data_IF_669346876555
#
_entry.id   IF_669346876555
#
_cell.length_a   1.000
_cell.length_b   1.000
_cell.length_c   1.000
_cell.angle_alpha   90.00
_cell.angle_beta   90.00
_cell.angle_gamma   90.00
#
_symmetry.space_group_name_H-M   'P 1'
#
loop_
_entity.id
_entity.type
_entity.pdbx_description
1 polymer ?
#
# COMPACT_ATOMS: atom_id res chain seq x y z
N UNK A 1 -3.50 -5.96 -22.10
CA UNK A 1 -4.69 -5.22 -23.03
C UNK A 1 -5.42 -6.73 -22.64
N UNK A 2 -6.59 -7.13 -22.04
CA UNK A 2 -7.27 -7.88 -21.46
C UNK A 2 -8.54 -8.02 -21.83
N UNK A 3 -9.53 -8.85 -22.02
CA UNK A 3 -10.90 -9.16 -22.58
C UNK A 3 -11.57 -8.83 -21.58
N UNK A 4 -12.28 -7.55 -22.41
CA UNK A 4 -13.55 -7.07 -21.45
C UNK A 4 -14.36 -8.08 -20.64
N UNK A 5 -14.86 -7.91 -19.22
CA UNK A 5 -15.56 -8.85 -18.74
C UNK A 5 -17.04 -8.02 -18.58
N UNK A 6 -18.23 -8.25 -18.33
CA UNK A 6 -19.40 -8.15 -18.30
C UNK A 6 -19.69 -7.61 -16.89
N UNK A 7 -19.77 -6.58 -16.26
CA UNK A 7 -19.82 -5.88 -15.30
C UNK A 7 -21.05 -5.93 -14.61
N UNK A 8 -21.43 -6.80 -13.59
CA UNK A 8 -23.05 -6.50 -12.99
C UNK A 8 -22.87 -6.00 -11.77
N UNK A 9 -21.72 -5.90 -10.60
CA UNK A 9 -21.47 -5.17 -9.66
C UNK A 9 -20.01 -5.00 -9.48
N UNK A 10 -19.93 -4.03 -9.08
CA UNK A 10 -18.59 -3.31 -8.76
C UNK A 10 -18.20 -3.41 -6.86
N UNK A 11 -17.10 -3.77 -5.90
CA UNK A 11 -17.10 -4.02 -5.21
C UNK A 11 -15.56 -3.05 -4.81
N UNK A 12 -14.96 -2.70 -3.49
CA UNK A 12 -14.14 -2.54 -3.05
C UNK A 12 -13.54 -3.52 -1.97
N UNK A 13 -12.15 -4.13 -2.25
CA UNK A 13 -11.56 -4.92 -1.46
C UNK A 13 -9.95 -5.35 -1.42
N UNK A 14 -9.57 -4.97 0.34
CA UNK A 14 -8.14 -5.17 0.50
C UNK A 14 -7.21 -5.69 1.62
N UNK A 15 -6.59 -5.83 1.94
CA UNK A 15 -6.25 -6.67 2.82
C UNK A 15 -4.65 -5.65 3.23
N UNK A 16 -4.41 -5.72 4.44
CA UNK A 16 -3.65 -4.62 5.12
C UNK A 16 -3.16 -5.04 6.19
N UNK A 17 -1.93 -4.66 6.61
CA UNK A 17 -1.38 -5.14 8.03
C UNK A 17 -1.64 -4.23 9.01
N UNK A 18 -2.92 -4.14 10.02
CA UNK A 18 -3.20 -3.42 11.27
C UNK A 18 -2.36 -3.28 12.22
N UNK A 19 -1.28 -1.93 12.02
CA UNK A 19 -0.33 -2.33 13.49
C UNK A 19 -1.19 -2.08 14.34
N UNK A 20 -2.23 -0.86 14.65
CA UNK A 20 -2.79 -0.90 15.77
C UNK A 20 -3.56 -2.02 16.35
N UNK A 21 -3.67 -3.15 15.67
CA UNK A 21 -4.90 -4.04 15.92
C UNK A 21 -3.91 -5.36 16.44
N UNK A 22 -2.42 -5.15 15.74
CA UNK A 22 -1.73 -6.31 16.06
C UNK A 22 -2.43 -7.53 14.92
N UNK A 23 -2.71 -7.09 13.74
CA UNK A 23 -3.43 -8.50 12.84
C UNK A 23 -3.47 -7.87 11.77
N UNK A 24 -4.15 -8.95 10.52
CA UNK A 24 -4.35 -8.37 9.11
C UNK A 24 -5.73 -8.26 9.02
N UNK A 25 -5.95 -7.04 8.39
CA UNK A 25 -7.66 -6.35 8.41
C UNK A 25 -7.58 -6.45 6.91
N UNK A 26 -8.62 -6.84 6.46
CA UNK A 26 -9.50 -7.23 5.58
C UNK A 26 -10.50 -5.91 5.76
N UNK A 27 -10.80 -5.11 4.42
CA UNK A 27 -11.79 -4.06 4.23
C UNK A 27 -12.20 -3.94 3.18
N UNK A 28 -13.47 -4.08 2.87
CA UNK A 28 -14.44 -4.23 1.91
C UNK A 28 -15.59 -3.47 1.51
N UNK A 29 -15.96 -3.15 0.94
CA UNK A 29 -17.62 -2.31 0.51
C UNK A 29 -18.44 -2.77 -0.53
N UNK A 30 -19.63 -2.53 -0.69
CA UNK A 30 -20.64 -2.40 -1.71
C UNK A 30 -20.10 -1.28 -2.76
N UNK A 31 -19.50 -0.49 -2.49
CA UNK A 31 -18.84 0.70 -3.01
C UNK A 31 -17.33 0.26 -3.99
N UNK A 32 -17.60 -0.05 -5.23
CA UNK A 32 -16.61 -0.15 -5.96
C UNK A 32 -16.24 0.87 -7.38
N UNK A 33 -14.55 1.29 -7.42
CA UNK A 33 -14.32 2.07 -8.73
C UNK A 33 -14.46 2.93 -7.16
N UNK A 34 -14.61 3.27 -6.77
CA UNK A 34 -14.67 4.69 -5.74
C UNK A 34 -13.13 5.23 -5.24
N UNK A 35 -12.88 6.24 -4.62
CA UNK A 35 -12.52 5.97 -3.53
C UNK A 35 -12.54 5.96 -1.88
N UNK A 36 -12.19 5.03 -1.39
CA UNK A 36 -13.00 4.32 0.02
C UNK A 36 -12.58 5.44 1.13
N UNK A 37 -11.67 6.12 1.32
CA UNK A 37 -11.61 7.22 2.17
C UNK A 37 -12.71 7.64 2.28
N UNK A 38 -13.73 8.11 1.16
CA UNK A 38 -14.40 9.34 0.76
C UNK A 38 -15.91 8.47 1.28
N UNK A 39 -15.77 6.99 1.00
CA UNK A 39 -16.57 5.79 1.22
C UNK A 39 -16.81 6.00 3.03
N UNK A 40 -15.83 5.63 3.43
CA UNK A 40 -15.18 5.64 5.11
C UNK A 40 -15.97 7.03 5.96
N UNK A 41 -15.85 7.97 5.18
CA UNK A 41 -16.02 9.60 5.98
C UNK A 41 -17.62 9.89 6.22
N UNK A 42 -18.19 9.33 4.36
CA UNK A 42 -19.33 9.80 4.13
C UNK A 42 -20.19 8.71 4.71
N UNK A 43 -20.13 7.20 4.32
CA UNK A 43 -21.04 6.05 4.58
C UNK A 43 -20.03 5.56 4.99
N UNK A 44 -19.82 5.25 6.50
CA UNK A 44 -19.69 4.31 7.07
C UNK A 44 -19.94 2.91 7.51
N UNK A 45 -21.05 2.74 7.46
CA UNK A 45 -21.49 2.00 7.79
C UNK A 45 -21.80 0.79 6.43
N UNK A 46 -20.68 1.15 5.07
CA UNK A 46 -21.04 0.35 3.94
C UNK A 46 -19.37 0.00 3.89
N UNK A 47 -18.51 0.06 5.23
CA UNK A 47 -17.86 -0.13 5.39
C UNK A 47 -17.39 -1.67 6.23
N UNK A 48 -17.49 -2.70 5.62
CA UNK A 48 -16.93 -4.52 6.02
C UNK A 48 -15.34 -4.42 6.64
N UNK A 49 -15.61 -4.20 7.84
CA UNK A 49 -14.09 -4.62 8.69
C UNK A 49 -14.06 -6.09 8.80
N UNK A 50 -12.86 -6.97 8.84
CA UNK A 50 -12.90 -8.12 8.98
C UNK A 50 -11.17 -8.11 9.49
N UNK A 51 -11.31 -8.55 10.84
CA UNK A 51 -9.82 -9.10 11.23
C UNK A 51 -9.37 -10.70 11.45
N UNK A 52 -8.54 -11.05 10.93
CA UNK A 52 -7.68 -12.01 10.71
C UNK A 52 -6.62 -12.58 11.96
N UNK A 53 -6.61 -12.87 12.82
CA UNK A 53 -5.66 -13.02 13.52
C UNK A 53 -4.53 -14.07 12.54
N UNK A 54 -2.85 -13.32 13.31
CA UNK A 54 -2.18 -14.16 11.38
C UNK A 54 -1.85 -16.16 11.98
N UNK A 55 -2.07 -16.04 13.59
CA UNK A 55 -1.95 -17.26 14.03
C UNK A 55 -3.01 -18.83 13.65
N UNK A 56 -3.90 -18.07 13.66
CA UNK A 56 -5.32 -18.73 12.92
C UNK A 56 -5.06 -18.55 11.43
N UNK A 57 -5.10 -17.39 10.97
CA UNK A 57 -4.94 -17.37 9.09
C UNK A 57 -6.71 -17.36 9.11
N UNK A 58 -6.86 -17.16 7.89
CA UNK A 58 -8.06 -16.93 6.95
C UNK A 58 -8.59 -18.42 6.96
N UNK A 59 -9.87 -17.97 7.24
CA UNK A 59 -11.47 -19.03 7.95
C UNK A 59 -12.20 -18.77 7.48
N UNK A 60 -13.01 -19.85 6.91
CA UNK A 60 -14.73 -20.04 6.31
C UNK A 60 -15.47 -18.87 6.90
N UNK A 61 -15.40 -18.33 8.09
CA UNK A 61 -16.48 -17.70 8.11
C UNK A 61 -15.94 -16.36 8.47
N UNK A 62 -14.62 -15.96 7.85
CA UNK A 62 -14.04 -14.39 7.58
C UNK A 62 -14.70 -13.99 5.77
N UNK A 63 -14.42 -15.69 5.42
CA UNK A 63 -15.68 -15.57 4.17
C UNK A 63 -16.76 -15.30 4.12
N UNK A 64 -17.31 -15.80 4.92
CA UNK A 64 -18.82 -15.63 4.73
C UNK A 64 -19.52 -14.24 5.32
N UNK A 65 -18.61 -13.50 6.36
CA UNK A 65 -18.94 -12.31 6.73
C UNK A 65 -18.79 -11.75 5.50
N UNK A 66 -17.19 -11.73 5.05
CA UNK A 66 -17.02 -10.38 4.05
C UNK A 66 -18.62 -10.61 2.70
N UNK A 67 -18.33 -11.62 2.51
CA UNK A 67 -19.57 -12.10 1.16
C UNK A 67 -21.00 -12.20 1.46
N UNK A 68 -21.11 -12.16 2.73
CA UNK A 68 -22.57 -11.54 3.58
C UNK A 68 -22.70 -9.62 3.59
N UNK A 69 -21.83 -9.00 3.64
CA UNK A 69 -21.50 -7.60 3.96
C UNK A 69 -21.66 -6.92 2.69
N UNK A 70 -21.07 -7.96 1.14
CA UNK A 70 -21.23 -7.41 -0.46
C UNK A 70 -22.27 -8.07 -0.32
N UNK A 71 -23.06 -8.57 0.04
CA UNK A 71 -24.58 -9.27 -0.75
C UNK A 71 -24.16 -10.36 -1.64
N UNK A 72 -23.59 -10.92 -1.64
CA UNK A 72 -22.92 -11.99 -2.46
C UNK A 72 -24.03 -13.06 -2.92
N UNK A 73 -24.12 -13.59 -3.50
CA UNK A 73 -25.01 -15.10 -3.75
C UNK A 73 -24.77 -15.78 -4.64
N UNK A 74 -25.95 -16.96 -4.73
CA UNK A 74 -25.51 -18.27 -5.46
C UNK A 74 -24.32 -18.71 -5.54
N UNK A 75 -23.66 -18.85 -6.50
CA UNK A 75 -22.20 -19.15 -7.26
C UNK A 75 -21.01 -18.57 -6.31
N UNK A 76 -21.58 -17.15 -6.62
CA UNK A 76 -20.47 -16.20 -6.43
C UNK A 76 -20.34 -16.16 -4.61
N UNK A 77 -20.89 -16.60 -3.92
CA UNK A 77 -21.08 -16.93 -2.77
C UNK A 77 -20.31 -17.82 -2.44
N UNK A 78 -20.83 -19.42 -3.09
CA UNK A 78 -20.23 -20.38 -2.77
C UNK A 78 -18.55 -20.26 -2.65
N UNK A 79 -17.94 -19.46 -4.29
CA UNK A 79 -16.87 -19.20 -4.15
C UNK A 79 -16.24 -18.28 -3.52
N UNK A 80 -16.70 -17.92 -2.64
CA UNK A 80 -16.19 -16.45 -1.47
C UNK A 80 -14.93 -16.82 -1.02
N UNK A 81 -14.89 -17.74 -0.54
CA UNK A 81 -14.04 -18.76 0.53
C UNK A 81 -12.56 -19.04 -0.22
N UNK A 82 -12.70 -20.12 -1.01
CA UNK A 82 -11.86 -20.21 -1.94
C UNK A 82 -11.00 -18.77 -3.17
N UNK A 83 -12.15 -18.00 -3.21
CA UNK A 83 -11.40 -16.38 -3.65
C UNK A 83 -10.41 -15.88 -2.61
N UNK A 84 -11.38 -15.46 -1.54
CA UNK A 84 -10.59 -15.02 -0.57
C UNK A 84 -9.37 -15.59 -0.27
N UNK A 85 -10.10 -16.63 0.56
CA UNK A 85 -7.83 -17.70 1.09
C UNK A 85 -7.31 -17.40 0.12
N UNK A 86 -7.46 -17.39 -1.53
CA UNK A 86 -5.84 -17.05 -2.21
C UNK A 86 -5.62 -15.82 -2.04
N UNK A 87 -6.28 -14.45 -2.13
CA UNK A 87 -5.44 -13.35 -2.13
C UNK A 87 -5.03 -13.10 -0.58
N UNK A 88 -5.74 -13.60 0.39
CA UNK A 88 -4.89 -13.52 1.36
C UNK A 88 -3.68 -14.74 1.91
N UNK A 89 -3.68 -15.58 1.32
CA UNK A 89 -2.58 -16.49 0.86
C UNK A 89 -1.18 -15.96 0.35
N UNK A 90 -2.04 -15.38 -0.94
CA UNK A 90 -1.20 -14.44 -1.74
C UNK A 90 -0.33 -13.37 -1.20
N UNK A 91 -1.18 -12.44 0.24
CA UNK A 91 -0.76 -11.42 0.78
C UNK A 91 0.11 -11.88 1.75
N UNK A 92 0.06 -13.30 2.14
CA UNK A 92 0.66 -13.48 3.39
C UNK A 92 2.25 -13.88 2.82
N UNK A 93 2.03 -14.77 1.59
CA UNK A 93 2.97 -15.41 1.07
C UNK A 93 4.57 -14.59 0.49
N UNK A 94 3.59 -13.62 -0.08
CA UNK A 94 4.55 -12.81 -0.77
C UNK A 94 4.95 -11.29 0.35
N UNK A 95 4.63 -11.41 1.49
CA UNK A 95 5.06 -10.60 2.64
C UNK A 95 4.69 -9.25 2.18
N UNK A 96 3.48 -9.32 1.20
CA UNK A 96 2.34 -7.75 1.12
C UNK A 96 2.02 -7.19 2.29
N UNK A 97 2.54 -5.69 2.17
CA UNK A 97 1.91 -4.89 3.40
C UNK A 97 0.45 -4.53 2.97
N UNK A 98 0.06 -4.41 1.69
CA UNK A 98 -1.40 -4.25 1.14
C UNK A 98 -1.13 -5.03 -0.46
N UNK A 99 -2.57 -5.15 -0.27
CA UNK A 99 -2.94 -5.88 -1.33
C UNK A 99 -4.87 -5.38 -1.87
N UNK A 100 -4.97 -4.35 -2.61
CA UNK A 100 -6.13 -3.51 -2.78
C UNK A 100 -6.46 -3.72 -4.43
N UNK A 101 -8.37 -4.63 -4.34
CA UNK A 101 -8.68 -4.75 -5.88
C UNK A 101 -10.10 -3.95 -5.85
N UNK A 102 -9.80 -2.81 -6.42
CA UNK A 102 -10.57 -1.73 -6.78
C UNK A 102 -10.76 -1.27 -8.43
N UNK A 103 -11.87 -2.03 -9.03
CA UNK A 103 -13.10 -2.81 -8.21
C UNK A 103 -12.45 -4.40 -8.61
N UNK A 104 -13.41 -5.12 -7.30
CA UNK A 104 -13.79 -6.01 -7.37
C UNK A 104 -15.07 -6.52 -8.01
N UNK A 105 -14.96 -7.50 -9.15
CA UNK A 105 -16.20 -7.14 -10.17
C UNK A 105 -16.72 -8.56 -9.57
N UNK A 106 -18.34 -8.41 -9.77
CA UNK A 106 -19.31 -9.42 -10.03
C UNK A 106 -19.76 -9.69 -11.74
N UNK A 107 -19.36 -10.14 -12.18
CA UNK A 107 -19.49 -10.97 -13.90
C UNK A 107 -21.24 -11.06 -13.66
N UNK A 108 -21.44 -10.60 -14.83
CA UNK A 108 -23.11 -11.43 -15.33
C UNK A 108 -23.25 -12.98 -15.16
N UNK A 109 -21.92 -13.55 -14.87
CA UNK A 109 -22.20 -15.25 -15.39
C UNK A 109 -21.72 -15.60 -13.77
N UNK A 110 -22.27 -14.24 -12.54
CA UNK A 110 -22.11 -15.04 -11.24
C UNK A 110 -20.73 -15.16 -10.63
N UNK A 111 -19.42 -14.82 -11.18
CA UNK A 111 -17.96 -14.73 -10.82
C UNK A 111 -17.32 -13.70 -10.19
N UNK A 112 -16.97 -14.29 -9.15
CA UNK A 112 -16.04 -12.73 -8.82
C UNK A 112 -14.49 -12.67 -9.25
N UNK A 113 -13.97 -11.29 -10.04
CA UNK A 113 -12.68 -11.24 -10.58
C UNK A 113 -12.51 -10.19 -9.56
N UNK A 114 -10.77 -10.18 -10.07
CA UNK A 114 -9.81 -8.72 -9.45
C UNK A 114 -9.46 -8.32 -10.82
N UNK A 115 -10.03 -7.22 -10.86
CA UNK A 115 -10.47 -6.48 -12.24
C UNK A 115 -9.02 -5.73 -12.29
N UNK A 116 -8.63 -4.89 -11.11
CA UNK A 116 -7.04 -4.19 -10.87
C UNK A 116 -6.80 -4.37 -9.25
N UNK A 117 -5.56 -4.70 -9.37
CA UNK A 117 -5.04 -4.84 -8.25
C UNK A 117 -3.79 -4.24 -8.17
N UNK A 118 -3.84 -3.39 -6.97
CA UNK A 118 -2.54 -2.47 -6.37
C UNK A 118 -2.12 -3.98 -5.59
N UNK A 119 -0.44 -3.61 -5.53
CA UNK A 119 -0.14 -4.68 -4.34
C UNK A 119 1.42 -3.53 -3.82
N UNK A 120 1.38 -3.12 -2.43
CA UNK A 120 2.63 -3.15 -2.14
C UNK A 120 3.18 -4.03 -1.00
N UNK A 121 4.36 -4.13 -1.22
CA UNK A 121 5.05 -5.10 -0.55
C UNK A 121 6.02 -4.89 0.49
N UNK A 122 6.68 -5.75 1.39
CA UNK A 122 7.47 -5.02 2.92
C UNK A 122 9.05 -4.98 2.15
N UNK A 123 9.59 -3.96 2.02
CA UNK A 123 10.98 -3.62 1.71
C UNK A 123 11.93 -4.64 2.33
N UNK A 124 11.89 -4.58 3.62
CA UNK A 124 12.62 -5.94 4.53
C UNK A 124 12.57 -7.11 4.28
N UNK A 125 11.76 -7.81 3.67
CA UNK A 125 11.83 -8.93 2.91
C UNK A 125 12.04 -9.19 1.79
N UNK A 126 12.14 -8.01 0.67
CA UNK A 126 12.33 -8.20 -0.73
C UNK A 126 13.74 -9.58 -0.65
N UNK A 127 14.69 -9.13 0.09
CA UNK A 127 16.28 -10.16 0.01
C UNK A 127 15.34 -11.85 0.04
N UNK A 128 13.93 -12.04 0.56
CA UNK A 128 13.59 -13.44 -0.37
C UNK A 128 12.66 -13.60 -1.00
N UNK A 129 11.89 -12.46 -1.44
CA UNK A 129 11.31 -12.62 -2.24
C UNK A 129 11.67 -12.26 -3.99
N UNK A 130 12.71 -12.88 -4.31
CA UNK A 130 13.41 -12.34 -5.39
C UNK A 130 12.43 -12.39 -6.92
N UNK A 131 11.43 -12.91 -6.99
CA UNK A 131 10.62 -12.76 -8.14
C UNK A 131 9.70 -11.83 -7.74
N UNK A 132 9.24 -11.08 -7.03
CA UNK A 132 8.89 -9.79 -6.89
C UNK A 132 9.76 -8.92 -7.14
N UNK A 133 10.42 -8.91 -6.47
CA UNK A 133 12.23 -7.64 -6.68
C UNK A 133 11.97 -7.86 -8.50
N UNK A 134 12.34 -8.73 -8.79
CA UNK A 134 12.32 -8.54 -10.71
C UNK A 134 11.43 -8.51 -11.11
N UNK A 135 10.11 -7.94 -10.77
CA UNK A 135 9.09 -6.63 -10.82
C UNK A 135 9.55 -5.64 -10.76
N UNK A 136 10.21 -4.92 -10.48
CA UNK A 136 10.87 -3.85 -9.81
C UNK A 136 10.88 -3.11 -11.31
N UNK A 137 10.18 -1.94 -11.66
CA UNK A 137 10.62 -0.82 -13.11
C UNK A 137 11.07 0.12 -12.18
N UNK A 138 12.43 0.28 -12.25
CA UNK A 138 13.06 1.73 -12.02
C UNK A 138 12.91 2.66 -12.57
N UNK A 139 11.81 2.66 -13.91
CA UNK A 139 11.60 3.70 -14.36
C UNK A 139 10.59 4.70 -14.17
N UNK A 140 9.72 3.89 -12.98
CA UNK A 140 8.17 4.24 -12.28
C UNK A 140 8.71 5.16 -11.03
N UNK A 141 9.77 4.81 -10.72
CA UNK A 141 10.40 5.56 -9.41
C UNK A 141 11.16 6.87 -9.50
N UNK A 142 11.18 7.44 -8.70
CA UNK A 142 11.28 9.07 -8.90
C UNK A 142 12.76 8.95 -9.27
N UNK A 143 13.39 9.34 -9.97
CA UNK A 143 14.93 9.29 -9.98
C UNK A 143 15.64 9.91 -8.70
N UNK A 144 15.41 10.78 -8.10
CA UNK A 144 16.37 11.15 -6.62
C UNK A 144 16.39 10.27 -5.98
N UNK A 145 15.55 9.66 -5.63
CA UNK A 145 15.01 8.45 -4.60
C UNK A 145 15.61 7.48 -5.18
N UNK A 146 15.49 6.55 -6.13
CA UNK A 146 16.34 5.50 -6.93
C UNK A 146 17.70 6.24 -6.69
N UNK A 147 18.25 7.26 -7.32
CA UNK A 147 19.73 7.50 -6.82
C UNK A 147 19.99 7.81 -5.38
N UNK A 148 18.81 8.05 -4.63
CA UNK A 148 19.66 7.63 -3.25
C UNK A 148 19.83 6.68 -2.18
N UNK A 149 19.08 5.69 -2.86
CA UNK A 149 19.12 4.38 -2.77
C UNK A 149 20.24 3.83 -2.70
N UNK A 150 21.23 4.34 -4.27
CA UNK A 150 22.43 3.58 -4.38
C UNK A 150 23.54 3.89 -3.41
N UNK A 151 23.64 5.03 -2.65
CA UNK A 151 23.92 5.66 -1.65
C UNK A 151 23.56 4.97 -0.46
N UNK A 152 22.94 4.45 -0.06
CA UNK A 152 22.11 3.85 1.26
C UNK A 152 21.63 5.31 2.43
N UNK A 153 20.55 6.36 1.00
CA UNK A 153 20.91 7.65 1.87
C UNK A 153 18.74 7.09 2.15
N UNK A 154 18.45 7.25 3.20
CA UNK A 154 16.96 7.37 3.65
C UNK A 154 16.62 8.62 2.85
N UNK A 155 16.22 8.83 1.60
CA UNK A 155 15.43 10.28 1.17
C UNK A 155 13.70 9.86 0.49
N UNK A 156 13.06 11.10 0.59
CA UNK A 156 11.93 10.97 0.51
C UNK A 156 11.53 12.26 -0.46
N UNK A 157 10.85 12.45 -1.75
CA UNK A 157 11.05 13.74 -2.23
C UNK A 157 9.53 14.51 -1.89
N UNK A 158 9.55 15.23 -1.54
CA UNK A 158 7.96 16.14 -0.94
C UNK A 158 8.33 17.43 -2.21
N UNK A 159 6.75 18.20 -1.76
CA UNK A 159 6.72 19.28 -2.30
C UNK A 159 6.59 20.84 -1.65
N UNK A 160 7.94 20.90 -1.19
CA UNK A 160 8.24 22.24 -0.80
C UNK A 160 9.37 23.03 -0.64
N UNK A 161 9.47 24.07 -0.27
CA UNK A 161 10.48 25.02 -0.74
C UNK A 161 11.96 24.78 -0.22
N UNK A 162 12.16 24.33 1.31
CA UNK A 162 13.12 24.29 1.92
C UNK A 162 13.80 22.78 2.21
N UNK A 163 15.11 22.54 1.44
CA UNK A 163 16.14 21.50 1.35
C UNK A 163 16.15 20.59 2.76
N UNK A 164 16.18 19.75 3.09
CA UNK A 164 16.54 19.05 4.32
C UNK A 164 17.41 17.93 4.27
N UNK A 165 18.52 18.18 4.91
CA UNK A 165 19.80 16.92 5.37
C UNK A 165 20.09 17.46 6.98
N UNK A 166 19.68 16.16 7.19
CA UNK A 166 19.73 15.85 8.78
C UNK A 166 20.93 13.95 8.93
N UNK A 167 20.66 14.25 10.38
CA UNK A 167 21.41 12.85 10.73
C UNK A 167 20.75 12.35 11.74
N UNK A 168 19.71 11.40 11.47
CA UNK A 168 18.88 10.38 12.18
C UNK A 168 17.58 10.87 12.14
N UNK A 169 16.65 9.92 11.64
CA UNK A 169 15.03 9.95 11.49
C UNK A 169 14.61 10.91 12.21
N UNK A 170 14.44 10.94 13.71
CA UNK A 170 13.54 11.77 14.07
C UNK A 170 13.94 13.24 14.34
N UNK A 171 15.13 13.33 14.15
CA UNK A 171 16.03 14.76 13.99
C UNK A 171 15.07 14.85 12.85
N UNK A 172 14.85 14.36 11.60
CA UNK A 172 14.49 14.81 10.35
C UNK A 172 12.83 15.37 10.15
N UNK A 173 12.33 14.83 11.10
CA UNK A 173 11.06 14.78 11.57
C UNK A 173 10.57 15.65 12.45
N UNK A 174 11.23 16.07 13.35
CA UNK A 174 11.56 17.27 13.93
C UNK A 174 11.28 18.59 13.42
N UNK A 175 12.52 18.37 12.50
CA UNK A 175 12.93 19.41 11.21
C UNK A 175 11.95 19.94 10.53
N UNK A 176 11.17 18.56 9.95
CA UNK A 176 9.98 19.38 9.14
C UNK A 176 9.03 19.93 9.90
N UNK A 177 8.72 19.22 10.84
CA UNK A 177 7.40 19.67 11.86
C UNK A 177 7.67 21.48 12.47
N UNK A 178 8.67 21.56 12.16
CA UNK A 178 9.19 23.34 12.63
C UNK A 178 9.25 24.05 11.25
N UNK A 179 9.66 23.49 10.27
CA UNK A 179 9.49 24.10 8.78
C UNK A 179 8.16 24.39 8.73
N UNK A 180 7.15 23.32 9.24
CA UNK A 180 5.65 23.49 8.97
C UNK A 180 4.80 24.38 9.67
N UNK A 181 5.60 24.78 10.87
CA UNK A 181 4.97 25.25 11.93
C UNK A 181 5.39 26.90 11.87
N UNK A 182 6.48 27.15 11.17
CA UNK A 182 6.78 28.30 11.05
C UNK A 182 5.90 28.65 9.45
N UNK A 183 4.66 28.10 8.57
CA UNK A 183 4.65 28.69 8.03
C UNK A 183 5.10 28.27 6.14
N UNK A 184 6.30 27.45 6.58
CA UNK A 184 6.77 26.99 5.34
C UNK A 184 6.29 25.84 4.70
N UNK A 185 7.22 24.74 4.11
CA UNK A 185 6.88 23.16 3.36
C UNK A 185 8.23 22.32 3.37
N UNK A 186 8.87 21.77 3.65
CA UNK A 186 10.04 21.05 3.77
C UNK A 186 10.07 20.17 2.46
N UNK A 187 10.46 20.48 1.40
CA UNK A 187 11.40 19.46 -0.22
C UNK A 187 11.00 18.55 -0.13
N UNK A 188 12.07 17.70 0.81
CA UNK A 188 12.10 16.80 0.76
C UNK A 188 12.66 15.89 2.27
N UNK A 189 12.67 14.86 2.78
CA UNK A 189 12.83 13.98 3.77
C UNK A 189 14.31 13.23 3.70
N UNK A 190 15.14 13.85 4.13
CA UNK A 190 16.65 12.98 4.09
C UNK A 190 17.26 12.88 5.38
N UNK A 191 17.62 11.63 5.74
CA UNK A 191 18.39 11.15 6.76
C UNK A 191 19.79 10.62 6.00
N UNK A 192 20.77 10.98 6.29
CA UNK A 192 22.10 10.32 6.00
C UNK A 192 22.31 9.13 6.98
N UNK A 193 21.22 8.51 8.24
CA UNK A 193 22.20 7.76 8.85
C UNK A 193 23.24 8.12 10.01
N UNK A 194 23.40 7.09 10.73
CA UNK A 194 24.42 6.93 11.94
C UNK A 194 25.55 6.88 11.02
N UNK A 195 26.05 6.08 10.37
CA UNK A 195 26.85 5.90 9.44
C UNK A 195 27.28 6.52 8.15
N UNK A 196 27.39 8.18 8.79
CA UNK A 196 27.70 8.92 7.32
C UNK A 196 28.58 9.17 6.97
N UNK A 197 29.27 8.84 6.03
CA UNK A 197 30.30 9.22 5.40
C UNK A 197 30.55 10.32 4.98
N UNK A 198 31.81 11.08 4.65
CA UNK A 198 31.94 12.17 3.61
C UNK A 198 31.28 12.21 1.74
N UNK A 199 31.29 11.01 1.77
CA UNK A 199 31.36 10.27 0.44
C UNK A 199 29.20 10.35 0.38
N UNK A 200 28.58 10.10 1.36
CA UNK A 200 27.19 9.77 1.44
C UNK A 200 26.61 11.38 1.53
N UNK A 201 27.19 12.27 2.05
CA UNK A 201 26.96 13.41 2.68
C UNK A 201 27.24 14.16 1.44
N UNK A 202 28.03 14.15 0.66
CA UNK A 202 28.47 14.64 -0.50
C UNK A 202 27.14 14.64 -1.76
N UNK A 203 27.01 13.02 -1.95
CA UNK A 203 25.62 12.76 -2.65
C UNK A 203 24.78 13.38 -2.57
N UNK A 204 24.17 13.59 -1.00
CA UNK A 204 23.13 14.07 -0.45
C UNK A 204 22.91 15.07 -1.01
N UNK A 205 23.89 16.51 -0.86
CA UNK A 205 23.55 17.48 -1.21
C UNK A 205 22.99 17.61 -3.00
N UNK A 206 24.64 16.82 -3.26
CA UNK A 206 23.61 16.72 -4.68
C UNK A 206 22.33 16.72 -5.12
N UNK A 207 21.89 15.37 -4.54
CA UNK A 207 20.45 15.32 -4.96
C UNK A 207 19.47 16.68 -4.10
N UNK A 208 20.09 16.90 -3.25
CA UNK A 208 19.10 18.19 -2.90
C UNK A 208 19.37 19.55 -3.54
N UNK A 209 20.52 19.68 -4.41
CA UNK A 209 20.78 20.99 -5.00
C UNK A 209 20.44 20.28 -6.57
N UNK A 210 20.05 19.41 -6.97
CA UNK A 210 19.34 18.72 -8.21
C UNK A 210 17.84 18.93 -8.20
N UNK A 211 17.34 18.90 -7.11
CA UNK A 211 15.74 19.51 -7.03
C UNK A 211 15.29 21.00 -7.43
N UNK A 212 14.59 21.06 -8.54
CA UNK A 212 13.84 23.07 -9.25
C UNK A 212 13.12 23.45 -8.22
N UNK A 213 13.09 22.84 -7.50
CA UNK A 213 11.86 23.39 -5.99
C UNK A 213 12.55 24.33 -5.53
#
# INVERSE_FOLDING_TARGET
>A
IEDGCKIDKEFYFSILVDRNAGCISIISSTEGGVNIEEVAEKTPEKIIKVRVDPKGGFMPFHARIIANGLKLSGDAFKQSYSFFSKIYKTFVDLDASLVEINPLVLSKENKLIALDAKMSFDNNSLFRQSEVLELKDETEEEPSETLAKKFDLAYIKLDGEIGCLVNGAGLAMATMDIINLKGSSPANFLDVGGSATKEKVKEAFKIILSDDA
#
